data_IF_516738905200
#
_entry.id   IF_516738905200
#
_cell.length_a   1.000
_cell.length_b   1.000
_cell.length_c   1.000
_cell.angle_alpha   90.00
_cell.angle_beta   90.00
_cell.angle_gamma   90.00
#
_symmetry.space_group_name_H-M   'P 1'
#
loop_
_entity.id
_entity.type
_entity.pdbx_description
1 polymer ?
#
# COMPACT_ATOMS: atom_id res chain seq x y z
N UNK A 1 -21.13 -8.99 -2.45
CA UNK A 1 -20.81 -8.33 -2.40
C UNK A 1 -20.92 -6.56 -2.24
N UNK A 2 -20.20 -5.37 -1.94
CA UNK A 2 -20.58 -4.44 -1.60
C UNK A 2 -20.69 -3.59 -2.62
N UNK A 3 -20.98 -4.12 -3.84
CA UNK A 3 -21.23 -3.67 -5.01
C UNK A 3 -19.85 -2.51 -5.57
N UNK A 4 -19.87 -1.23 -5.80
CA UNK A 4 -18.93 -0.02 -6.39
C UNK A 4 -17.93 -0.09 -4.87
N UNK A 5 -17.96 -0.41 -3.57
CA UNK A 5 -17.16 -0.47 -2.52
C UNK A 5 -16.69 -2.08 -2.28
N UNK A 6 -16.77 -2.42 -3.19
CA UNK A 6 -16.03 -4.21 -3.27
C UNK A 6 -14.62 -4.34 -3.19
N UNK A 7 -13.65 -3.26 -3.91
CA UNK A 7 -12.52 -3.50 -3.92
C UNK A 7 -11.68 -2.83 -2.99
N UNK A 8 -12.44 -1.32 -2.21
CA UNK A 8 -11.98 -0.49 -1.19
C UNK A 8 -12.00 -1.42 -0.62
N UNK A 9 -12.95 -2.08 0.06
CA UNK A 9 -13.36 -2.47 1.04
C UNK A 9 -12.18 -4.08 1.80
N UNK A 10 -11.98 -4.71 0.26
CA UNK A 10 -11.56 -6.12 0.14
C UNK A 10 -9.86 -5.82 0.75
N UNK A 11 -9.27 -4.11 -0.17
CA UNK A 11 -7.91 -3.83 0.08
C UNK A 11 -7.49 -3.11 1.56
N UNK A 12 -8.87 -2.23 1.66
CA UNK A 12 -8.49 -1.43 2.39
C UNK A 12 -9.07 -1.98 3.65
N UNK A 13 -9.80 -2.89 4.21
CA UNK A 13 -9.68 -3.06 5.77
C UNK A 13 -8.88 -4.68 6.52
N UNK A 14 -8.49 -5.44 5.51
CA UNK A 14 -7.38 -6.44 5.96
C UNK A 14 -6.32 -5.02 5.80
N UNK A 15 -5.84 -4.20 4.53
CA UNK A 15 -4.41 -3.58 4.64
C UNK A 15 -4.18 -2.35 6.10
N UNK A 16 -5.72 -1.70 6.88
CA UNK A 16 -5.54 -1.03 7.59
C UNK A 16 -5.20 -1.92 8.82
N UNK A 17 -5.91 -3.30 8.95
CA UNK A 17 -5.62 -3.73 10.21
C UNK A 17 -4.39 -4.24 9.83
N UNK A 18 -3.33 -5.02 9.17
CA UNK A 18 -1.78 -5.58 8.73
C UNK A 18 -1.33 -4.44 9.56
N UNK A 19 -1.27 -2.63 8.69
CA UNK A 19 -0.99 -1.71 8.76
C UNK A 19 -0.54 -1.00 10.56
N UNK A 20 -1.57 -1.22 11.24
CA UNK A 20 -1.84 -0.94 12.46
C UNK A 20 -1.52 -1.98 13.72
N UNK A 21 -1.90 -2.86 13.22
CA UNK A 21 -0.43 -4.67 13.61
C UNK A 21 0.84 -4.58 14.46
N UNK A 22 1.31 -4.21 12.95
CA UNK A 22 2.87 -3.70 11.99
C UNK A 22 3.39 -2.15 13.49
N UNK A 23 2.43 -1.74 12.97
CA UNK A 23 2.85 0.04 13.92
C UNK A 23 2.91 -0.39 15.49
N UNK A 24 1.59 -0.95 15.72
CA UNK A 24 1.27 -1.15 17.13
C UNK A 24 2.79 -2.05 17.96
N UNK A 25 3.07 -3.03 16.96
CA UNK A 25 3.97 -4.19 17.66
C UNK A 25 5.85 -3.78 17.49
N UNK A 26 5.37 -2.85 16.73
CA UNK A 26 7.40 -2.53 16.21
C UNK A 26 7.17 -0.67 16.59
N UNK A 27 6.34 0.06 17.23
CA UNK A 27 6.29 1.35 17.06
C UNK A 27 7.48 1.69 17.78
N UNK A 28 8.40 1.16 18.37
CA UNK A 28 10.05 1.88 18.91
C UNK A 28 10.91 1.46 17.85
N UNK A 29 10.58 1.05 16.66
CA UNK A 29 12.01 0.17 15.59
C UNK A 29 11.19 1.71 14.26
N UNK A 30 10.21 1.65 14.43
CA UNK A 30 9.23 2.24 12.98
C UNK A 30 9.67 3.99 13.34
N UNK A 31 8.97 4.32 14.40
CA UNK A 31 8.69 5.79 14.40
C UNK A 31 10.09 7.09 14.31
N UNK A 32 11.56 6.11 14.79
CA UNK A 32 12.20 7.08 14.48
C UNK A 32 12.93 7.14 12.92
N UNK A 33 12.46 5.97 12.09
CA UNK A 33 12.09 6.09 10.89
C UNK A 33 10.89 6.50 9.91
N UNK A 34 10.34 6.85 10.86
CA UNK A 34 8.67 7.83 10.11
C UNK A 34 9.12 8.40 8.37
N UNK A 35 9.68 9.00 8.84
CA UNK A 35 10.17 10.26 7.19
C UNK A 35 10.78 8.97 6.47
N UNK A 36 11.48 8.06 6.58
CA UNK A 36 11.94 7.44 6.13
C UNK A 36 10.51 6.28 5.25
N UNK A 37 9.95 5.63 6.29
CA UNK A 37 8.98 5.28 5.53
C UNK A 37 8.16 6.08 4.69
N UNK A 38 7.45 6.83 5.13
CA UNK A 38 6.69 7.69 4.32
C UNK A 38 7.36 8.41 2.72
N UNK A 39 8.67 8.79 2.91
CA UNK A 39 9.04 8.72 1.30
C UNK A 39 9.26 7.81 0.39
N UNK A 40 9.55 6.79 1.34
CA UNK A 40 9.61 5.37 0.43
C UNK A 40 8.45 4.87 -0.03
N UNK A 41 7.26 5.24 0.84
CA UNK A 41 6.12 4.33 0.16
C UNK A 41 5.24 5.81 -0.77
N UNK A 42 6.25 6.79 -0.59
CA UNK A 42 5.24 7.89 -1.80
C UNK A 42 6.25 7.57 -3.38
N UNK A 43 7.03 7.17 -2.87
CA UNK A 43 7.95 6.99 -4.17
C UNK A 43 7.52 6.01 -4.93
N UNK A 44 7.77 4.79 -4.25
CA UNK A 44 7.08 3.42 -4.65
C UNK A 44 5.37 3.64 -5.21
N UNK A 45 4.89 4.33 -4.53
CA UNK A 45 3.08 4.66 -5.05
C UNK A 45 3.36 5.61 -6.30
N UNK A 46 4.52 6.56 -6.46
CA UNK A 46 4.21 7.31 -7.44
C UNK A 46 5.18 6.17 -9.14
N UNK A 47 5.59 5.61 -8.86
CA UNK A 47 6.26 4.42 -9.34
C UNK A 47 5.69 3.52 -10.01
N UNK A 48 4.46 2.88 -9.05
CA UNK A 48 3.62 2.38 -9.58
C UNK A 48 2.45 2.33 -10.36
N UNK A 49 1.59 4.32 -10.13
CA UNK A 49 1.09 4.53 -10.29
C UNK A 49 1.33 5.22 -11.82
N UNK A 50 2.42 5.55 -12.24
CA UNK A 50 3.15 5.68 -13.49
C UNK A 50 3.04 3.70 -14.18
N UNK A 51 3.42 2.98 -14.29
CA UNK A 51 3.17 1.72 -14.73
C UNK A 51 1.63 0.86 -14.69
N UNK A 52 1.11 1.23 -13.51
CA UNK A 52 -0.43 0.87 -14.17
C UNK A 52 -0.92 1.32 -14.84
N UNK A 53 -0.80 2.99 -14.58
CA UNK A 53 -1.38 3.77 -15.32
C UNK A 53 -0.62 3.04 -17.08
N UNK A 54 0.14 2.88 -17.18
CA UNK A 54 1.02 2.16 -18.90
C UNK A 54 0.44 0.53 -19.02
N UNK A 55 0.24 0.05 -17.89
CA UNK A 55 -0.20 -1.60 -17.63
C UNK A 55 -1.84 -1.56 -18.56
N UNK A 56 -2.87 -0.43 -17.49
CA UNK A 56 -4.26 -0.49 -18.34
C UNK A 56 -4.82 0.08 -19.01
N UNK A 57 -4.25 1.13 -19.41
CA UNK A 57 -4.79 2.40 -21.00
C UNK A 57 -3.96 1.68 -22.03
N UNK A 58 -2.96 1.83 -22.20
CA UNK A 58 -2.29 1.16 -23.03
C UNK A 58 -1.84 0.02 -23.92
N UNK A 59 -1.90 -0.69 -22.45
CA UNK A 59 -1.53 -2.15 -22.69
C UNK A 59 -2.48 -3.27 -22.53
N UNK A 60 -3.88 -2.58 -21.69
CA UNK A 60 -4.39 -3.60 -21.61
C UNK A 60 -4.25 -4.82 -20.43
N UNK A 61 -3.03 -4.99 -19.94
CA UNK A 61 -2.82 -5.91 -19.34
C UNK A 61 -3.64 -6.28 -18.39
N UNK A 62 -3.98 -5.36 -17.41
CA UNK A 62 -4.89 -5.87 -16.45
C UNK A 62 -5.64 -4.67 -15.79
N UNK A 63 -6.99 -4.71 -14.97
CA UNK A 63 -7.20 -3.46 -14.31
C UNK A 63 -8.64 -4.14 -13.56
N UNK A 64 -9.07 -3.14 -12.53
CA UNK A 64 -10.45 -3.55 -11.70
C UNK A 64 -11.44 -3.50 -12.50
N UNK A 65 -12.49 -4.33 -12.12
CA UNK A 65 -14.12 -4.65 -12.80
C UNK A 65 -14.60 -2.93 -12.51
N UNK A 66 -14.98 -2.45 -13.60
CA UNK A 66 -16.02 -1.16 -13.20
C UNK A 66 -17.09 -1.63 -12.45
N UNK A 67 -17.62 -2.47 -11.95
CA UNK A 67 -18.72 -3.06 -11.05
C UNK A 67 -18.53 -2.65 -10.07
N UNK A 68 -17.04 -2.57 -9.45
CA UNK A 68 -16.61 -2.78 -8.05
C UNK A 68 -15.68 -2.02 -7.66
N UNK A 69 -15.43 -0.82 -8.69
CA UNK A 69 -14.83 0.56 -8.23
C UNK A 69 -15.81 1.70 -7.83
N UNK A 70 -15.68 2.50 -6.91
CA UNK A 70 -16.10 3.23 -6.79
C UNK A 70 -16.54 4.60 -7.91
N UNK A 71 -15.91 4.62 -8.97
CA UNK A 71 -15.79 5.15 -10.21
C UNK A 71 -15.09 6.70 -10.30
N UNK A 72 -14.57 7.08 -8.27
CA UNK A 72 -13.30 8.26 -8.77
C UNK A 72 -11.91 7.71 -8.87
N UNK A 73 -12.42 8.18 -9.72
CA UNK A 73 -10.20 8.41 -10.51
C UNK A 73 -8.97 9.57 -9.92
N UNK A 74 -8.04 9.05 -9.77
CA UNK A 74 -6.91 10.12 -9.39
C UNK A 74 -5.86 9.65 -10.56
N UNK A 75 -5.23 10.79 -10.97
CA UNK A 75 -4.24 10.93 -12.45
C UNK A 75 -4.50 9.27 -12.96
N UNK A 76 -5.47 9.17 -13.71
CA UNK A 76 -5.76 7.92 -14.75
C UNK A 76 -6.25 6.35 -14.07
N UNK A 77 -5.69 6.36 -12.68
CA UNK A 77 -5.97 5.11 -12.20
C UNK A 77 -7.37 5.26 -10.97
N UNK A 78 -8.01 4.21 -10.59
CA UNK A 78 -9.52 4.43 -10.00
C UNK A 78 -8.34 4.13 -7.92
N UNK A 79 -9.20 5.05 -7.31
CA UNK A 79 -8.72 5.33 -5.96
C UNK A 79 -8.41 4.25 -5.38
N UNK A 80 -9.21 2.71 -5.84
CA UNK A 80 -8.47 1.47 -4.98
C UNK A 80 -7.47 1.17 -5.27
N UNK A 81 -7.35 1.90 -6.20
CA UNK A 81 -5.27 1.07 -6.78
C UNK A 81 -4.30 2.01 -5.64
N UNK A 82 -4.46 3.51 -5.68
CA UNK A 82 -3.77 4.28 -4.77
C UNK A 82 -4.45 3.40 -3.30
N UNK A 83 -5.28 3.37 -2.82
CA UNK A 83 -5.41 2.79 -1.62
C UNK A 83 -4.44 1.14 -1.45
N UNK A 84 -4.67 0.48 -2.75
CA UNK A 84 -3.57 -0.95 -2.41
C UNK A 84 -2.23 -0.39 -2.74
N UNK A 85 -1.86 0.42 -3.29
CA UNK A 85 -0.13 1.14 -3.14
C UNK A 85 0.12 0.91 -1.88
N UNK A 86 -0.82 2.10 -1.06
CA UNK A 86 -0.56 2.77 0.55
C UNK A 86 -0.83 1.90 1.26
N UNK A 87 -1.62 0.65 1.40
CA UNK A 87 -1.76 -0.36 2.22
C UNK A 87 -0.59 -1.25 1.95
N UNK A 88 -0.70 -1.88 0.63
CA UNK A 88 0.54 -2.87 0.62
C UNK A 88 2.25 -1.73 1.18
N UNK A 89 2.47 -0.59 0.68
CA UNK A 89 3.45 -0.54 0.75
C UNK A 89 3.48 -0.24 2.49
N UNK A 90 2.65 0.21 3.09
CA UNK A 90 2.69 0.71 4.62
C UNK A 90 3.12 -0.59 5.29
N UNK A 91 2.19 -2.09 5.20
CA UNK A 91 2.95 -3.01 6.10
C UNK A 91 4.30 -3.54 5.18
N UNK A 92 4.94 -3.85 3.79
CA UNK A 92 5.79 -4.14 3.66
C UNK A 92 7.60 -3.42 3.83
N UNK A 93 7.29 -2.04 3.54
CA UNK A 93 8.34 -1.01 4.14
C UNK A 93 8.78 -1.92 5.72
N UNK A 94 8.11 -1.07 6.24
CA UNK A 94 8.04 -2.39 7.77
C UNK A 94 8.63 -3.44 7.95
N UNK A 95 8.14 -3.97 7.06
CA UNK A 95 8.49 -5.65 7.13
C UNK A 95 9.81 -5.88 6.69
N UNK A 96 10.39 -5.04 5.93
CA UNK A 96 11.80 -4.73 5.59
C UNK A 96 12.50 -4.34 6.45
N UNK A 97 12.20 -3.32 7.14
CA UNK A 97 13.03 -2.79 7.97
C UNK A 97 12.94 -3.58 9.29
N UNK A 98 11.85 -4.71 10.25
CA UNK A 98 11.35 -5.40 10.75
C UNK A 98 12.83 -6.18 10.69
N UNK A 99 12.67 -7.01 9.14
CA UNK A 99 13.78 -7.88 8.66
C UNK A 99 15.01 -7.24 8.81
N UNK A 100 15.40 -6.67 8.09
CA UNK A 100 16.70 -6.12 8.35
C UNK A 100 17.42 -6.01 9.69
N UNK A 101 16.42 -5.36 10.65
CA UNK A 101 16.67 -4.94 12.26
C UNK A 101 17.40 -6.27 12.56
N UNK A 102 16.11 -7.54 12.77
CA UNK A 102 16.36 -8.70 13.26
C UNK A 102 17.63 -9.43 12.75
N UNK A 103 17.89 -9.54 11.40
CA UNK A 103 19.16 -10.10 10.68
C UNK A 103 20.57 -9.21 11.20
N UNK A 104 20.63 -7.79 11.69
CA UNK A 104 21.25 -7.29 12.11
C UNK A 104 21.61 -7.66 13.61
N UNK A 105 20.54 -8.19 14.27
CA UNK A 105 20.82 -8.29 16.10
C UNK A 105 20.49 -6.79 16.33
N UNK A 106 19.33 -5.94 15.97
CA UNK A 106 19.09 -5.26 16.61
C UNK A 106 17.81 -5.09 17.28
N UNK A 107 17.71 -4.79 18.47
CA UNK A 107 16.56 -5.07 19.00
C UNK A 107 15.38 -4.89 18.62
N UNK A 108 14.26 -5.26 18.58
CA UNK A 108 13.14 -4.91 17.95
C UNK A 108 11.96 -4.63 18.94
N UNK A 109 11.56 -4.71 20.20
CA UNK A 109 10.62 -4.64 21.61
C UNK A 109 11.27 -3.84 22.62
#
# INVERSE_FOLDING_TARGET
MLGKYTYLFIIGAPGLIFNLFFWSRWKKLLRPRLKAIVATIGITTAYWAVLDNIAVHPLGIWGFKPEHVTGVQLLGLPIEEWVLFVMSGGFIVPLVIIFVAKYRGVATD
#
